data_IF_099405128957
#
_entry.id   IF_099405128957
#
_cell.length_a   1.000
_cell.length_b   1.000
_cell.length_c   1.000
_cell.angle_alpha   90.00
_cell.angle_beta   90.00
_cell.angle_gamma   90.00
#
_symmetry.space_group_name_H-M   'P 1'
#
loop_
_entity.id
_entity.type
_entity.pdbx_description
1 polymer ?
#
# COMPACT_ATOMS: atom_id res chain seq x y z
N UNK A 1 21.01 -16.28 1.60
CA UNK A 1 20.26 -15.03 1.42
C UNK A 1 19.34 -15.18 2.79
N UNK A 2 20.03 -14.13 3.69
CA UNK A 2 19.48 -13.72 5.20
C UNK A 2 18.28 -13.34 5.18
N UNK A 3 17.10 -13.60 5.69
CA UNK A 3 15.52 -12.95 5.19
C UNK A 3 15.58 -12.34 6.61
N UNK A 4 15.88 -11.04 6.55
CA UNK A 4 15.68 -10.22 7.11
C UNK A 4 13.87 -9.74 8.14
N UNK A 5 13.88 -10.47 8.58
CA UNK A 5 12.64 -10.61 9.50
C UNK A 5 12.32 -9.29 9.48
N UNK A 6 11.44 -8.72 9.08
CA UNK A 6 10.21 -7.32 9.44
C UNK A 6 9.36 -7.79 10.24
N UNK A 7 9.45 -6.68 11.44
CA UNK A 7 8.80 -6.57 12.69
C UNK A 7 8.07 -5.60 12.24
N UNK A 8 6.49 -6.29 12.96
CA UNK A 8 5.44 -5.19 12.96
C UNK A 8 5.66 -4.13 13.60
N UNK A 9 5.54 -2.39 13.22
CA UNK A 9 5.97 -1.18 14.27
C UNK A 9 4.54 -1.10 15.52
N UNK A 10 3.87 -1.83 15.09
CA UNK A 10 2.57 -1.55 16.12
C UNK A 10 2.32 -2.84 17.33
N UNK A 11 2.88 -3.68 16.93
CA UNK A 11 2.52 -4.70 17.94
C UNK A 11 3.71 -5.73 18.19
N UNK A 12 4.84 -5.36 17.36
CA UNK A 12 5.98 -6.52 17.06
C UNK A 12 6.48 -7.48 16.91
N UNK A 13 5.07 -8.16 16.43
CA UNK A 13 4.54 -9.30 15.60
C UNK A 13 5.60 -9.52 14.21
N UNK A 14 5.62 -10.88 13.66
CA UNK A 14 6.69 -10.98 12.60
C UNK A 14 5.69 -10.59 11.38
N UNK A 15 5.80 -10.06 10.38
CA UNK A 15 5.20 -9.97 9.06
C UNK A 15 5.94 -10.92 8.20
N UNK A 16 4.69 -11.08 7.38
CA UNK A 16 4.74 -12.06 6.01
C UNK A 16 4.57 -10.80 5.17
N UNK A 17 5.58 -11.62 3.84
CA UNK A 17 5.30 -10.99 2.49
C UNK A 17 4.43 -11.49 1.76
N UNK A 18 3.61 -10.67 0.84
CA UNK A 18 3.20 -10.29 0.09
C UNK A 18 2.60 -9.48 -0.97
N UNK A 19 1.93 -9.29 -1.71
CA UNK A 19 1.47 -8.47 -2.57
C UNK A 19 -0.21 -8.05 -2.39
N UNK A 20 -0.07 -6.68 -2.71
CA UNK A 20 -1.38 -5.60 -2.35
C UNK A 20 -1.23 -5.29 -3.91
N UNK A 21 -2.88 -4.84 -3.90
CA UNK A 21 -3.74 -4.89 -5.35
C UNK A 21 -4.55 -3.80 -5.63
N UNK A 22 -4.74 -2.70 -5.83
CA UNK A 22 -5.68 -2.09 -6.32
C UNK A 22 -6.72 -2.44 -7.50
N UNK A 23 -7.88 -2.75 -6.47
CA UNK A 23 -8.47 -3.70 -7.81
C UNK A 23 -9.75 -2.35 -8.19
N UNK A 24 -9.99 -1.71 -9.46
CA UNK A 24 -10.98 -1.03 -9.46
C UNK A 24 -12.04 -1.85 -10.09
N UNK A 25 -13.61 -1.20 -10.13
CA UNK A 25 -14.61 -2.05 -10.93
C UNK A 25 -14.82 -0.85 -12.22
N UNK A 26 -15.00 -2.12 -13.27
CA UNK A 26 -15.35 -1.17 -15.15
C UNK A 26 -16.47 -0.17 -14.80
N UNK A 27 -17.28 -0.18 -14.21
CA UNK A 27 -18.48 0.68 -13.33
C UNK A 27 -17.92 1.82 -12.92
N UNK A 28 -16.99 1.43 -11.56
CA UNK A 28 -16.85 2.50 -10.90
C UNK A 28 -15.83 3.52 -11.80
N UNK A 29 -15.07 3.33 -12.77
CA UNK A 29 -13.99 4.06 -14.05
C UNK A 29 -15.09 4.93 -14.62
N UNK A 30 -16.14 4.47 -15.10
CA UNK A 30 -17.21 5.26 -15.56
C UNK A 30 -17.85 6.33 -14.99
N UNK A 31 -18.21 6.18 -13.62
CA UNK A 31 -19.21 6.90 -12.54
C UNK A 31 -17.77 8.01 -12.12
N UNK A 32 -16.82 7.58 -11.85
CA UNK A 32 -16.14 8.39 -11.42
C UNK A 32 -14.37 8.75 -11.42
N UNK A 33 -14.19 8.15 -12.70
CA UNK A 33 -12.67 9.12 -13.67
C UNK A 33 -11.69 8.07 -12.61
N UNK A 34 -10.60 8.02 -13.76
CA UNK A 34 -9.45 6.97 -13.37
C UNK A 34 -8.76 7.33 -12.25
N UNK A 35 -8.61 8.97 -11.73
CA UNK A 35 -8.09 9.28 -10.48
C UNK A 35 -8.30 8.85 -9.18
N UNK A 36 -9.53 8.76 -9.16
CA UNK A 36 -10.05 7.79 -7.93
C UNK A 36 -9.60 6.57 -7.11
N UNK A 37 -8.96 5.99 -8.11
CA UNK A 37 -8.36 4.52 -8.03
C UNK A 37 -7.24 4.45 -7.68
N UNK A 38 -6.55 5.07 -7.24
CA UNK A 38 -5.43 5.01 -6.49
C UNK A 38 -4.98 5.05 -4.93
N UNK A 39 -4.28 4.55 -4.67
CA UNK A 39 -3.56 4.68 -3.07
C UNK A 39 -2.70 6.03 -3.02
N UNK A 40 -3.66 6.77 -2.15
CA UNK A 40 -2.66 8.24 -1.99
C UNK A 40 -2.37 8.47 -0.45
N UNK A 41 -0.83 8.72 -0.24
CA UNK A 41 -0.67 9.47 1.06
C UNK A 41 -0.46 11.01 1.49
N UNK A 42 -1.15 10.97 2.29
CA UNK A 42 -1.24 12.82 3.14
C UNK A 42 -0.79 13.00 4.45
N UNK A 43 0.59 13.33 4.54
CA UNK A 43 0.80 13.78 5.62
C UNK A 43 0.10 14.79 5.93
N UNK A 44 -0.21 14.73 7.65
CA UNK A 44 -1.04 15.58 8.36
C UNK A 44 -0.37 17.40 8.28
N UNK A 45 1.06 17.54 8.09
CA UNK A 45 1.66 18.69 8.01
C UNK A 45 1.51 19.17 6.29
N UNK A 46 0.87 18.16 5.34
CA UNK A 46 1.22 18.56 4.02
C UNK A 46 -0.48 19.17 3.26
N UNK A 47 0.00 19.97 2.24
CA UNK A 47 -0.97 20.06 1.62
C UNK A 47 -1.65 19.28 0.03
N UNK A 48 -0.57 18.64 -0.18
CA UNK A 48 -0.46 17.68 -0.81
C UNK A 48 -0.29 15.91 -0.57
N UNK A 49 -0.96 15.34 -1.57
CA UNK A 49 -1.16 13.72 -1.17
C UNK A 49 0.12 13.47 -2.58
N UNK A 50 0.82 12.06 -2.02
CA UNK A 50 1.52 11.35 -2.84
C UNK A 50 0.75 10.21 -3.09
N UNK A 51 1.01 9.96 -4.98
CA UNK A 51 0.76 8.14 -5.23
C UNK A 51 1.48 7.31 -4.59
N UNK A 52 0.81 6.21 -3.62
CA UNK A 52 1.66 4.92 -2.82
C UNK A 52 1.85 4.54 -4.17
N UNK A 53 0.59 3.92 -4.97
CA UNK A 53 0.07 2.68 -6.04
C UNK A 53 -1.01 3.15 -7.13
N UNK A 54 -0.81 2.93 -8.12
CA UNK A 54 -1.79 3.20 -9.45
C UNK A 54 -2.94 2.18 -9.60
N UNK A 55 -3.89 2.11 -10.02
CA UNK A 55 -5.13 1.49 -10.21
C UNK A 55 -4.45 0.13 -11.33
N UNK A 56 -4.72 -0.82 -10.73
CA UNK A 56 -4.64 -2.03 -11.58
C UNK A 56 -3.05 -2.40 -10.83
N UNK A 57 -2.15 -1.53 -10.18
CA UNK A 57 -0.87 -2.10 -10.38
C UNK A 57 -0.58 -3.14 -8.71
N UNK A 58 0.27 -4.12 -8.81
CA UNK A 58 0.43 -4.76 -7.54
C UNK A 58 1.99 -4.47 -6.89
N UNK A 59 2.01 -4.34 -6.07
CA UNK A 59 3.03 -4.21 -5.08
C UNK A 59 3.40 -4.66 -3.91
N UNK A 60 4.86 -5.21 -3.59
CA UNK A 60 5.63 -5.81 -2.82
C UNK A 60 4.58 -4.93 -1.09
N UNK A 61 4.29 -5.82 -0.37
CA UNK A 61 3.89 -5.28 0.67
C UNK A 61 3.88 -6.88 1.99
N UNK A 62 3.66 -5.95 3.12
CA UNK A 62 3.96 -7.14 4.80
C UNK A 62 2.49 -7.10 5.07
N UNK A 63 2.03 -8.11 5.65
CA UNK A 63 0.92 -7.99 6.59
C UNK A 63 1.50 -8.81 8.32
N UNK A 64 1.41 -8.09 8.77
CA UNK A 64 1.53 -8.46 10.11
C UNK A 64 0.25 -9.56 10.70
N UNK A 65 0.64 -10.84 11.04
CA UNK A 65 0.13 -12.33 11.51
C UNK A 65 -0.61 -11.70 12.97
N UNK A 66 -0.41 -11.10 13.85
CA UNK A 66 -1.36 -10.10 15.21
C UNK A 66 -2.28 -9.31 14.86
N UNK A 67 -1.85 -8.56 14.40
CA UNK A 67 -2.72 -7.08 14.25
C UNK A 67 -3.25 -7.10 13.00
N UNK A 68 -2.98 -7.67 11.84
CA UNK A 68 -3.39 -7.56 10.74
C UNK A 68 -2.74 -6.13 10.28
N UNK A 69 -1.76 -5.51 10.37
CA UNK A 69 -1.28 -4.11 9.84
C UNK A 69 -0.71 -4.64 8.67
N UNK A 70 -1.01 -3.53 7.89
CA UNK A 70 -0.32 -3.72 6.31
C UNK A 70 0.78 -2.54 6.12
N UNK A 71 1.63 -2.80 5.49
CA UNK A 71 3.05 -2.13 5.29
C UNK A 71 2.68 -2.29 3.42
N UNK A 72 3.01 -1.34 2.76
CA UNK A 72 2.75 -1.37 0.99
C UNK A 72 4.43 -0.24 1.03
N UNK A 73 5.11 -0.97 0.06
CA UNK A 73 6.27 -0.12 0.22
C UNK A 73 6.14 0.93 -1.35
N UNK A 74 6.42 1.99 -1.15
CA UNK A 74 6.17 3.11 -1.97
C UNK A 74 7.17 3.07 -3.14
N UNK A 75 6.29 3.63 -4.32
CA UNK A 75 7.70 4.04 -5.27
C UNK A 75 9.10 4.87 -4.50
N UNK A 76 10.24 4.00 -5.44
CA UNK A 76 11.76 4.59 -5.04
C UNK A 76 11.64 5.99 -5.49
N UNK A 77 11.53 7.14 -4.97
CA UNK A 77 11.69 8.40 -5.19
C UNK A 77 13.27 8.61 -6.02
N UNK A 78 13.06 8.96 -7.18
CA UNK A 78 14.37 9.45 -8.03
C UNK A 78 14.46 10.54 -7.90
#
# INVERSE_FOLDING_TARGET
MESKEIRCPYCGGLMEPGCATIRGTILGFFVIGFSYQHLWFQKNTAKKADVVATSGEIRQSHRCVNCDAVSIVPFPRI
#
